data_IF_629321869138
#
_entry.id   IF_629321869138
#
_cell.length_a   1.000
_cell.length_b   1.000
_cell.length_c   1.000
_cell.angle_alpha   90.00
_cell.angle_beta   90.00
_cell.angle_gamma   90.00
#
_symmetry.space_group_name_H-M   'P 1'
#
loop_
_entity.id
_entity.type
_entity.pdbx_description
1 polymer ?
#
# COMPACT_ATOMS: atom_id res chain seq x y z
N UNK A 1 15.47 -21.88 22.11
CA UNK A 1 15.98 -20.85 21.91
C UNK A 1 16.91 -19.84 20.61
N UNK A 2 15.55 -19.78 20.09
CA UNK A 2 15.90 -18.78 18.54
C UNK A 2 15.59 -17.30 18.47
N UNK A 3 16.89 -16.59 19.46
CA UNK A 3 16.67 -15.41 19.16
C UNK A 3 17.64 -14.62 18.44
N UNK A 4 17.07 -15.10 17.14
CA UNK A 4 17.79 -14.09 16.50
C UNK A 4 18.01 -12.60 16.16
N UNK A 5 18.73 -12.39 17.59
CA UNK A 5 18.79 -10.90 17.78
C UNK A 5 19.58 -9.92 16.59
N UNK A 6 18.23 -9.45 15.61
CA UNK A 6 18.69 -8.31 14.72
C UNK A 6 19.71 -7.20 15.06
N UNK A 7 21.05 -7.49 14.64
CA UNK A 7 21.99 -6.25 15.17
C UNK A 7 21.04 -5.15 14.57
N UNK A 8 21.52 -3.72 15.26
CA UNK A 8 21.10 -2.62 13.99
C UNK A 8 21.38 -2.56 12.44
N UNK A 9 22.57 -3.08 12.33
CA UNK A 9 23.55 -3.07 10.90
C UNK A 9 22.10 -4.02 9.82
N UNK A 10 21.65 -4.77 10.42
CA UNK A 10 20.83 -5.61 9.80
C UNK A 10 20.29 -4.77 8.97
N UNK A 11 19.28 -4.07 10.17
CA UNK A 11 17.98 -3.07 9.34
C UNK A 11 18.40 -2.33 8.43
N UNK A 12 19.80 -1.74 8.83
CA UNK A 12 20.41 -0.43 7.55
C UNK A 12 20.57 -0.86 6.65
N UNK A 13 20.85 -2.43 6.23
CA UNK A 13 21.42 -3.04 5.19
C UNK A 13 19.71 -2.98 4.19
N UNK A 14 18.31 -3.50 5.00
CA UNK A 14 17.48 -3.52 4.28
C UNK A 14 16.87 -2.26 3.67
N UNK A 15 17.55 -1.10 4.38
CA UNK A 15 17.06 -0.09 4.08
C UNK A 15 17.99 0.43 2.63
N UNK A 16 18.57 -0.06 2.05
CA UNK A 16 18.87 0.28 0.48
C UNK A 16 18.24 0.43 -0.32
N UNK A 17 16.85 1.06 -0.04
CA UNK A 17 15.55 1.83 -0.82
C UNK A 17 16.30 1.79 -2.15
N UNK A 18 15.98 0.72 -2.77
CA UNK A 18 15.78 0.93 -4.30
C UNK A 18 14.84 2.25 -4.57
N UNK A 19 15.39 2.97 -4.81
CA UNK A 19 15.03 4.84 -5.19
C UNK A 19 13.45 4.43 -6.02
N UNK A 20 12.60 4.45 -5.80
CA UNK A 20 11.29 3.74 -6.28
C UNK A 20 11.09 5.73 -6.34
N UNK A 21 10.85 5.73 -7.35
CA UNK A 21 10.28 7.31 -7.53
C UNK A 21 8.58 6.86 -7.11
N UNK A 22 8.11 7.83 -6.13
CA UNK A 22 6.70 7.85 -5.85
C UNK A 22 5.81 8.23 -7.47
N UNK A 23 5.39 7.41 -7.78
CA UNK A 23 4.75 7.35 -8.91
C UNK A 23 3.32 8.64 -8.46
N UNK A 24 3.22 9.71 -9.17
CA UNK A 24 2.11 10.55 -9.66
C UNK A 24 0.75 10.36 -8.94
N UNK A 25 0.19 11.09 -8.05
CA UNK A 25 -1.33 10.83 -7.62
C UNK A 25 -2.13 10.88 -8.89
N UNK A 26 -2.56 9.95 -9.94
CA UNK A 26 -3.46 10.55 -10.83
C UNK A 26 -4.69 11.04 -10.54
N UNK A 27 -5.90 11.65 -11.38
CA UNK A 27 -6.67 12.02 -11.21
C UNK A 27 -7.26 11.22 -10.92
N UNK A 28 -8.75 11.11 -9.77
CA UNK A 28 -9.19 9.55 -9.61
C UNK A 28 -10.63 9.76 -10.35
N UNK A 29 -11.17 10.90 -10.13
CA UNK A 29 -12.45 11.50 -10.87
C UNK A 29 -13.15 11.41 -9.61
N UNK A 30 -12.51 11.09 -8.55
CA UNK A 30 -13.39 11.25 -7.01
C UNK A 30 -14.37 12.49 -7.03
N UNK A 31 -15.73 12.31 -6.59
CA UNK A 31 -16.30 13.67 -6.30
C UNK A 31 -16.56 13.45 -4.78
N UNK A 32 -15.14 14.96 -4.11
CA UNK A 32 -15.07 14.75 -3.17
C UNK A 32 -16.45 15.69 -2.38
N UNK A 33 -17.16 15.08 -1.46
CA UNK A 33 -18.51 15.69 -0.86
C UNK A 33 -17.67 16.80 0.15
N UNK A 34 -16.87 16.76 1.54
CA UNK A 34 -16.46 17.17 2.42
C UNK A 34 -15.09 17.30 2.60
N UNK A 35 -14.07 18.27 1.76
CA UNK A 35 -12.88 18.23 1.17
C UNK A 35 -11.78 18.85 2.47
N UNK A 36 -10.79 17.77 2.86
CA UNK A 36 -9.81 18.60 3.83
C UNK A 36 -8.49 18.96 3.37
N UNK A 37 -8.32 19.06 4.15
CA UNK A 37 -6.29 19.91 3.76
C UNK A 37 -5.52 18.11 2.63
N UNK A 38 -5.91 17.16 2.94
CA UNK A 38 -5.24 16.30 2.18
C UNK A 38 -5.98 15.62 1.64
N UNK A 39 -7.59 15.35 1.30
CA UNK A 39 -8.71 15.03 0.38
C UNK A 39 -9.59 15.10 1.30
N UNK A 40 -10.69 14.13 1.30
CA UNK A 40 -12.16 13.72 1.94
C UNK A 40 -12.73 12.83 1.78
N UNK A 41 -14.30 13.29 2.14
CA UNK A 41 -14.77 11.90 1.75
C UNK A 41 -15.44 12.24 1.00
N UNK A 42 -15.66 10.92 -0.33
CA UNK A 42 -16.48 9.85 -1.25
C UNK A 42 -17.71 9.47 -1.02
N UNK A 43 -17.99 9.13 -2.08
CA UNK A 43 -19.88 8.01 -1.90
C UNK A 43 -19.04 6.94 -0.91
N UNK A 44 -19.93 6.61 0.24
CA UNK A 44 -19.16 4.90 1.16
C UNK A 44 -17.59 5.25 1.33
N UNK A 45 -16.79 5.96 1.36
CA UNK A 45 -15.64 6.54 1.53
C UNK A 45 -15.03 7.31 2.12
N UNK A 46 -13.22 7.63 1.99
CA UNK A 46 -12.70 8.68 2.18
C UNK A 46 -11.40 8.45 1.54
N UNK A 47 -10.88 9.86 1.09
CA UNK A 47 -10.27 9.54 -0.26
C UNK A 47 -8.79 10.82 0.40
N UNK A 48 -8.03 10.21 0.24
CA UNK A 48 -6.18 11.41 0.68
C UNK A 48 -6.06 10.90 -1.10
N UNK A 49 -6.04 12.80 -1.09
CA UNK A 49 -5.73 12.76 -2.81
C UNK A 49 -4.19 13.63 -2.45
N UNK A 50 -4.00 14.00 -1.78
CA UNK A 50 -2.44 15.19 -1.55
C UNK A 50 -1.63 14.83 -0.27
N UNK A 51 -1.16 13.78 -0.24
CA UNK A 51 -0.31 13.43 1.09
C UNK A 51 0.88 14.45 1.13
N UNK A 52 1.17 15.03 0.79
CA UNK A 52 2.15 16.50 0.79
C UNK A 52 1.66 17.89 1.58
N UNK A 53 0.29 18.00 1.64
CA UNK A 53 -0.24 18.69 2.12
C UNK A 53 -0.21 19.02 3.26
N UNK A 54 0.20 17.88 4.25
CA UNK A 54 0.18 17.69 5.46
C UNK A 54 1.66 16.57 5.81
N UNK A 55 2.86 16.57 5.14
CA UNK A 55 3.39 15.50 5.51
C UNK A 55 3.84 15.09 6.68
N UNK A 56 3.61 15.42 8.02
CA UNK A 56 4.15 15.02 9.25
C UNK A 56 2.76 14.61 9.92
N UNK A 57 1.86 14.11 8.81
CA UNK A 57 0.51 13.85 9.99
C UNK A 57 0.55 11.94 9.95
N UNK A 58 0.08 11.48 10.60
CA UNK A 58 0.20 9.84 11.11
C UNK A 58 -0.75 9.48 9.87
N UNK A 59 -0.30 8.27 9.23
CA UNK A 59 -0.60 7.59 7.59
C UNK A 59 -2.03 7.45 8.42
N UNK A 60 -3.04 7.49 7.16
CA UNK A 60 -4.32 7.06 7.02
C UNK A 60 -4.56 5.27 6.92
N UNK A 61 -5.19 4.86 8.11
CA UNK A 61 -5.09 2.90 7.63
C UNK A 61 -6.82 2.87 7.48
N UNK A 62 -6.77 1.98 6.85
CA UNK A 62 -8.10 0.82 6.50
C UNK A 62 -7.88 -0.61 7.17
N UNK A 63 -8.84 -1.58 8.00
CA UNK A 63 -8.88 -2.60 8.47
C UNK A 63 -9.71 -3.06 7.36
N UNK A 64 -9.32 -4.44 6.82
CA UNK A 64 -9.38 -5.06 5.69
C UNK A 64 -9.63 -6.65 6.48
N UNK A 65 -11.28 -6.97 6.73
CA UNK A 65 -10.79 -8.22 7.25
C UNK A 65 -12.51 -9.57 7.05
N UNK A 66 -11.96 -10.37 6.82
CA UNK A 66 -13.49 -11.31 7.60
C UNK A 66 -12.99 -11.94 8.98
N UNK A 67 -14.00 -12.97 9.39
CA UNK A 67 -13.37 -13.66 10.84
C UNK A 67 -12.41 -14.50 10.73
N UNK A 68 -11.45 -14.45 9.84
CA UNK A 68 -10.02 -15.68 9.89
C UNK A 68 -8.83 -14.94 9.61
N UNK A 69 -9.29 -14.00 8.75
CA UNK A 69 -7.87 -13.29 8.01
C UNK A 69 -8.19 -12.05 7.77
N UNK A 70 -6.78 -10.91 8.05
CA UNK A 70 -6.81 -9.61 7.68
C UNK A 70 -5.91 -8.87 7.55
N UNK A 71 -5.87 -8.03 6.90
CA UNK A 71 -5.01 -6.94 6.27
C UNK A 71 -5.47 -5.40 7.20
N UNK A 72 -4.20 -4.74 7.61
CA UNK A 72 -4.15 -3.51 7.44
C UNK A 72 -3.08 -2.65 6.63
N UNK A 73 -4.21 -2.02 6.22
CA UNK A 73 -3.53 -0.87 4.28
C UNK A 73 -3.04 0.59 5.15
N UNK A 74 -2.59 1.38 4.45
CA UNK A 74 -2.29 2.66 4.99
C UNK A 74 -2.31 3.44 3.55
N UNK A 75 -2.56 4.66 3.35
CA UNK A 75 -2.46 5.58 2.68
C UNK A 75 -0.95 5.64 1.69
N UNK A 76 -0.21 4.98 2.35
CA UNK A 76 1.41 5.10 1.60
C UNK A 76 1.93 3.33 1.59
N UNK A 77 1.31 2.70 1.75
CA UNK A 77 1.27 1.07 1.73
C UNK A 77 0.42 0.07 1.59
N UNK A 78 0.82 -0.92 1.34
CA UNK A 78 -0.02 -2.40 1.68
C UNK A 78 -0.09 -2.97 3.01
N UNK A 79 0.78 -2.11 3.78
CA UNK A 79 0.65 -2.58 5.35
C UNK A 79 1.11 -4.20 5.84
N UNK A 80 0.53 -4.75 7.15
CA UNK A 80 0.48 -6.06 7.21
C UNK A 80 -0.41 -6.73 6.90
N UNK A 81 -0.19 -8.06 7.51
CA UNK A 81 -1.28 -9.12 6.93
C UNK A 81 -1.01 -10.11 8.23
N UNK A 82 -2.60 -10.89 8.78
CA UNK A 82 -2.76 -11.74 9.89
C UNK A 82 -3.17 -12.60 9.33
N UNK A 83 -3.39 -13.96 10.33
CA UNK A 83 -4.84 -14.68 9.98
C UNK A 83 -5.09 -15.34 11.58
N UNK A 84 -6.31 -14.98 11.92
CA UNK A 84 -6.89 -15.20 13.39
C UNK A 84 -6.60 -14.26 14.72
N UNK A 85 -5.78 -13.97 14.63
CA UNK A 85 -5.23 -12.87 15.35
C UNK A 85 -4.26 -11.79 15.27
N UNK A 86 -4.73 -10.75 15.19
CA UNK A 86 -3.66 -9.40 14.67
C UNK A 86 -2.33 -9.84 15.79
N UNK A 87 -2.30 -10.06 16.49
CA UNK A 87 -1.07 -10.23 17.41
C UNK A 87 0.22 -11.28 17.19
N UNK A 88 -0.68 -12.51 17.15
CA UNK A 88 0.10 -13.96 17.19
C UNK A 88 0.79 -14.58 16.41
N UNK A 89 -0.34 -14.51 15.07
CA UNK A 89 -0.48 -14.97 14.08
C UNK A 89 -0.44 -13.74 12.58
N UNK A 90 0.66 -13.07 13.11
CA UNK A 90 1.29 -12.04 11.87
C UNK A 90 2.15 -12.83 10.47
N UNK A 91 1.39 -12.57 9.46
CA UNK A 91 2.29 -13.15 8.38
C UNK A 91 2.89 -11.94 7.88
N UNK A 92 2.62 -10.78 7.73
CA UNK A 92 4.22 -10.05 7.82
C UNK A 92 4.36 -9.44 9.19
N UNK A 93 5.08 -8.32 9.43
CA UNK A 93 5.44 -7.39 10.12
C UNK A 93 4.53 -6.18 10.73
N UNK A 94 4.36 -5.76 11.55
CA UNK A 94 3.80 -4.61 12.06
C UNK A 94 4.53 -4.16 12.95
N UNK A 95 5.13 -2.49 12.64
CA UNK A 95 6.34 -1.64 13.39
C UNK A 95 5.52 -0.87 14.23
N UNK A 96 4.64 -0.30 14.55
CA UNK A 96 3.59 0.50 14.79
C UNK A 96 4.35 1.66 14.68
N UNK A 97 5.08 2.10 13.80
CA UNK A 97 6.04 3.65 13.54
C UNK A 97 4.81 4.15 12.64
N UNK A 98 4.21 5.42 13.37
CA UNK A 98 3.15 6.13 12.47
C UNK A 98 3.90 8.02 11.81
N UNK A 99 5.33 7.20 12.38
CA UNK A 99 6.31 8.46 11.64
C UNK A 99 6.42 8.16 9.70
N UNK A 100 7.07 6.81 10.05
CA UNK A 100 7.81 6.10 9.00
C UNK A 100 7.04 5.44 8.10
N UNK A 101 6.13 4.96 8.54
CA UNK A 101 4.88 3.86 7.91
C UNK A 101 5.78 2.97 7.51
N UNK A 102 6.55 2.05 7.96
CA UNK A 102 7.70 1.56 7.60
C UNK A 102 6.55 -0.23 7.49
N UNK A 103 6.81 -0.59 6.82
CA UNK A 103 5.85 -2.15 6.58
C UNK A 103 6.61 -2.53 5.62
N UNK A 104 6.07 -4.51 5.75
CA UNK A 104 6.23 -5.59 5.34
C UNK A 104 6.06 -5.64 4.09
N UNK A 105 5.23 -5.12 3.06
CA UNK A 105 4.39 -5.32 1.92
C UNK A 105 4.31 -4.27 1.33
N UNK A 106 4.74 -3.80 -0.07
CA UNK A 106 5.11 -3.24 -1.16
C UNK A 106 4.51 -4.01 -2.27
N UNK A 107 4.38 -3.00 -3.21
CA UNK A 107 4.18 -2.88 -4.77
C UNK A 107 5.22 -2.03 -5.27
N UNK A 108 5.49 -2.63 -6.20
CA UNK A 108 6.24 -1.83 -7.28
C UNK A 108 6.07 -1.90 -9.17
N UNK A 109 6.22 -1.31 -9.67
CA UNK A 109 6.21 -1.02 -11.00
C UNK A 109 7.28 -0.97 -11.50
N UNK A 110 7.62 -1.29 -12.78
CA UNK A 110 8.71 -1.08 -13.57
C UNK A 110 8.45 -0.91 -14.57
N UNK A 111 8.33 0.39 -15.61
CA UNK A 111 8.61 1.13 -16.57
C UNK A 111 9.53 1.89 -16.94
N UNK A 112 9.93 1.93 -18.29
CA UNK A 112 10.66 2.98 -19.13
C UNK A 112 12.35 2.65 -18.21
N UNK A 113 12.96 1.52 -17.81
CA UNK A 113 14.15 1.16 -16.78
C UNK A 113 13.64 1.94 -15.33
N UNK A 114 12.74 2.79 -14.96
CA UNK A 114 12.79 3.41 -13.65
C UNK A 114 12.21 1.98 -12.72
N UNK A 115 11.59 2.44 -11.80
CA UNK A 115 11.07 1.57 -10.57
C UNK A 115 10.51 2.39 -9.89
N UNK A 116 8.95 2.37 -10.04
CA UNK A 116 7.65 3.38 -8.89
C UNK A 116 6.93 2.27 -8.05
N UNK A 117 6.83 3.14 -6.99
CA UNK A 117 6.16 2.74 -5.45
C UNK A 117 4.74 2.69 -6.14
N UNK A 118 3.77 2.07 -6.07
CA UNK A 118 2.42 2.19 -7.16
C UNK A 118 1.88 2.66 -5.60
N UNK A 119 2.09 2.36 -4.84
CA UNK A 119 0.93 2.74 -3.48
C UNK A 119 1.49 3.96 -2.48
N UNK A 120 2.74 4.04 -2.32
CA UNK A 120 3.23 5.43 -1.73
C UNK A 120 2.92 6.60 -2.37
N UNK A 121 3.41 6.81 -3.68
CA UNK A 121 2.80 8.15 -4.42
C UNK A 121 1.35 8.68 -4.65
N UNK A 122 0.62 7.24 -4.62
CA UNK A 122 -0.65 7.14 -5.10
C UNK A 122 -1.50 7.69 -4.46
N UNK A 123 -2.90 8.08 -5.17
CA UNK A 123 -4.15 8.84 -4.01
C UNK A 123 -4.94 7.59 -3.82
N UNK A 124 -4.95 7.43 -2.59
CA UNK A 124 -5.45 6.26 -1.87
C UNK A 124 -7.08 6.36 -1.05
N UNK A 125 -8.51 5.55 -2.11
CA UNK A 125 -9.42 5.81 -0.98
C UNK A 125 -10.18 4.67 -0.32
N UNK A 126 -10.45 4.70 0.45
CA UNK A 126 -10.63 3.74 1.76
C UNK A 126 -12.12 3.60 1.92
N UNK A 127 -12.41 2.11 1.44
CA UNK A 127 -13.94 1.89 1.40
C UNK A 127 -14.33 0.73 2.43
N UNK A 128 -15.57 0.41 2.71
CA UNK A 128 -15.76 -0.69 3.39
C UNK A 128 -16.13 -1.75 2.78
N UNK A 129 -14.42 -2.39 3.17
CA UNK A 129 -14.30 -3.64 3.05
C UNK A 129 -13.16 -4.20 1.46
N UNK A 130 -12.99 -2.88 0.82
CA UNK A 130 -11.47 -2.66 0.34
C UNK A 130 -11.07 -1.34 0.02
N UNK A 131 -9.61 -1.07 -0.40
CA UNK A 131 -8.76 -0.01 -0.62
C UNK A 131 -8.46 0.03 -2.07
N UNK A 132 -8.60 1.27 -2.71
CA UNK A 132 -8.17 1.54 -4.04
C UNK A 132 -7.13 2.51 -4.14
N UNK A 133 -5.75 2.30 -4.55
CA UNK A 133 -4.88 3.16 -4.78
C UNK A 133 -4.51 3.61 -6.29
N UNK A 134 -4.64 4.84 -6.96
CA UNK A 134 -4.41 5.55 -8.26
C UNK A 134 -3.35 5.95 -8.44
N UNK A 135 -2.26 5.79 -9.45
CA UNK A 135 -1.16 6.61 -9.65
C UNK A 135 -0.78 6.61 -11.26
N UNK A 136 0.29 7.62 -11.90
CA UNK A 136 0.78 7.43 -12.64
C UNK A 136 1.98 7.55 -12.94
N UNK A 137 2.35 7.02 -14.41
CA UNK A 137 4.18 7.43 -14.24
C UNK A 137 4.30 7.36 -15.79
N UNK A 138 4.34 8.13 -16.04
CA UNK A 138 4.52 8.93 -17.67
C UNK A 138 2.88 8.35 -18.61
N UNK A 139 2.73 7.62 -19.22
CA UNK A 139 1.26 7.02 -20.05
C UNK A 139 1.39 6.25 -18.94
N UNK A 140 1.44 6.04 -18.41
CA UNK A 140 0.80 4.28 -17.93
C UNK A 140 0.37 5.08 -16.57
N UNK A 141 -1.02 4.71 -16.16
CA UNK A 141 -1.68 4.87 -15.30
C UNK A 141 -2.19 3.39 -14.88
N UNK A 142 -1.83 3.59 -13.46
CA UNK A 142 -2.29 1.54 -12.16
C UNK A 142 -3.04 2.32 -11.36
N UNK A 143 -4.28 1.38 -11.45
CA UNK A 143 -5.26 1.16 -10.44
C UNK A 143 -4.64 -0.32 -9.32
N UNK A 144 -4.63 0.10 -8.41
CA UNK A 144 -4.75 -0.82 -7.36
C UNK A 144 -5.73 -1.26 -6.16
N UNK A 145 -6.54 -2.02 -6.67
CA UNK A 145 -7.82 -2.49 -5.29
C UNK A 145 -7.15 -3.89 -4.56
N UNK A 146 -7.05 -3.27 -3.15
CA UNK A 146 -6.96 -4.53 -2.00
C UNK A 146 -8.16 -5.10 -1.55
N UNK A 147 -8.72 -6.08 -1.57
CA UNK A 147 -9.79 -6.28 -0.44
C UNK A 147 -9.03 -7.62 0.16
N UNK A 148 -10.04 -8.25 1.46
CA UNK A 148 -9.79 -9.77 2.00
C UNK A 148 -11.28 -10.09 1.56
N UNK A 149 -11.15 -11.25 0.76
CA UNK A 149 -13.07 -12.04 0.28
C UNK A 149 -13.66 -11.98 1.57
N UNK A 150 -14.75 -12.77 1.70
CA UNK A 150 -15.06 -12.77 2.78
C UNK A 150 -15.52 -14.39 3.34
N UNK A 151 -15.37 -15.35 2.31
CA UNK A 151 -14.83 -16.81 2.32
C UNK A 151 -13.85 -17.52 2.33
N UNK A 152 -12.55 -16.38 1.98
CA UNK A 152 -11.34 -16.44 2.18
C UNK A 152 -10.46 -15.93 2.67
N UNK A 153 -9.39 -17.03 3.12
CA UNK A 153 -8.27 -16.81 3.92
C UNK A 153 -7.22 -15.78 2.94
N UNK A 154 -7.35 -14.85 2.54
CA UNK A 154 -6.46 -13.97 1.48
C UNK A 154 -7.08 -12.87 1.59
N UNK A 155 -5.25 -12.17 1.21
CA UNK A 155 -5.52 -10.75 0.45
C UNK A 155 -5.42 -10.71 -1.14
N UNK A 156 -6.34 -9.79 -0.96
CA UNK A 156 -6.42 -9.95 -3.37
C UNK A 156 -5.70 -8.59 -3.08
N UNK A 157 -5.20 -8.49 -4.26
CA UNK A 157 -4.05 -7.74 -4.90
C UNK A 157 -5.08 -7.29 -6.29
N UNK A 158 -5.51 -6.51 -7.34
CA UNK A 158 -6.03 -6.43 -7.93
C UNK A 158 -5.39 -5.20 -9.11
N UNK A 159 -4.21 -5.67 -10.27
CA UNK A 159 -3.83 -4.41 -10.50
C UNK A 159 -4.45 -4.04 -12.33
N UNK A 160 -4.94 -3.40 -12.61
CA UNK A 160 -5.57 -2.42 -13.83
C UNK A 160 -4.08 -1.51 -14.29
N UNK A 161 -3.73 -1.79 -15.54
CA UNK A 161 -3.00 -0.81 -16.09
C UNK A 161 -3.39 -0.41 -17.40
N UNK A 162 -3.45 0.85 -17.41
CA UNK A 162 -3.93 1.79 -18.49
C UNK A 162 -2.63 2.14 -19.15
N UNK A 163 -2.65 2.22 -20.36
CA UNK A 163 -1.24 2.66 -21.03
C UNK A 163 -2.51 4.06 -22.14
N UNK A 164 -1.90 5.09 -22.02
CA UNK A 164 -2.67 6.21 -23.19
C UNK A 164 -1.71 6.77 -23.98
N UNK A 165 -0.29 5.52 -24.47
CA UNK A 165 0.69 6.00 -25.45
C UNK A 165 -0.06 5.53 -26.79
N UNK A 166 0.12 5.88 -28.16
CA UNK A 166 0.00 5.46 -28.87
C UNK A 166 0.62 4.12 -29.33
N UNK A 167 1.96 3.91 -28.73
CA UNK A 167 2.38 2.40 -28.88
C UNK A 167 2.46 1.56 -27.47
N UNK A 168 2.70 0.70 -27.41
CA UNK A 168 2.63 -0.74 -26.39
C UNK A 168 3.84 -0.20 -25.40
N UNK A 169 3.46 -0.28 -24.42
CA UNK A 169 4.33 0.06 -23.40
C UNK A 169 4.78 -1.54 -22.20
N UNK A 170 5.93 -1.77 -22.37
CA UNK A 170 6.56 -2.81 -21.34
C UNK A 170 6.50 -2.49 -20.15
N UNK A 171 5.75 -3.41 -19.26
CA UNK A 171 5.22 -3.23 -17.60
C UNK A 171 5.42 -4.45 -16.94
N UNK A 172 6.42 -3.89 -15.56
CA UNK A 172 6.73 -5.50 -14.85
C UNK A 172 5.94 -5.08 -13.18
N UNK A 173 5.22 -5.85 -12.93
CA UNK A 173 5.06 -5.55 -11.46
C UNK A 173 5.74 -6.44 -10.86
N UNK A 174 6.09 -5.85 -9.44
CA UNK A 174 6.49 -7.31 -8.34
C UNK A 174 5.95 -6.36 -6.70
N UNK A 175 5.54 -7.59 -6.49
CA UNK A 175 5.08 -7.58 -4.96
C UNK A 175 6.17 -8.44 -3.86
N UNK A 176 6.41 -7.31 -2.86
CA UNK A 176 7.36 -8.11 -1.92
C UNK A 176 6.60 -8.12 -0.58
N UNK A 177 7.14 -9.10 -0.09
CA UNK A 177 6.82 -9.57 1.60
C UNK A 177 7.43 -9.39 2.37
N UNK A 178 7.84 -9.08 3.32
CA UNK A 178 8.92 -9.58 4.38
C UNK A 178 7.66 -10.46 5.22
N UNK A 179 8.48 -11.44 5.78
CA UNK A 179 7.87 -12.49 6.28
C UNK A 179 8.07 -12.82 7.79
N UNK A 180 6.86 -13.08 8.68
CA UNK A 180 7.62 -12.66 9.94
C UNK A 180 6.95 -14.42 10.19
N UNK A 181 6.16 -15.04 10.19
CA UNK A 181 5.34 -15.69 10.28
C UNK A 181 5.22 -16.16 11.68
N UNK A 182 4.84 -15.66 12.61
CA UNK A 182 4.18 -15.88 13.84
C UNK A 182 4.27 -14.33 14.50
N UNK A 183 4.63 -14.78 16.18
CA UNK A 183 5.09 -13.54 16.97
C UNK A 183 6.21 -13.47 16.94
N UNK A 184 6.48 -11.81 16.90
CA UNK A 184 7.95 -11.36 17.10
C UNK A 184 8.18 -10.66 18.54
#
# INVERSE_FOLDING_TARGET
>A
DYKRERTPEHCERDRAAVPALPAPAAETGLQIRYPTVCGGFVEDGFAVTDKQAFPTRPPWCNILSNYRFGTVVSDSSLGYTYALNASQFRITPWYNDAVSDNYGEKLYMKYKGEIYDVIAGASAAFYRGYAEYVCAAGDVRVRTTVFVPSGEQCKTICIEAENSAGEPADVSFCYGADLVLGQT
#
